data_IF_372578967614
#
_entry.id   IF_372578967614
#
_cell.length_a   1.000
_cell.length_b   1.000
_cell.length_c   1.000
_cell.angle_alpha   90.00
_cell.angle_beta   90.00
_cell.angle_gamma   90.00
#
_symmetry.space_group_name_H-M   'P 1'
#
loop_
_entity.id
_entity.type
_entity.pdbx_description
1 polymer ?
#
# COMPACT_ATOMS: atom_id res chain seq x y z
N UNK A 1 50.17 28.89 44.86
CA UNK A 1 49.47 28.13 44.77
C UNK A 1 47.93 28.26 43.98
N UNK A 2 47.61 27.45 43.13
CA UNK A 2 46.83 26.99 42.80
C UNK A 2 45.32 27.72 41.84
N UNK A 3 45.52 27.36 40.79
CA UNK A 3 44.10 27.93 39.81
C UNK A 3 43.08 27.01 39.99
N UNK A 4 42.06 27.94 40.01
CA UNK A 4 40.72 26.90 39.66
C UNK A 4 39.95 27.48 38.39
N UNK A 5 40.19 26.51 37.29
CA UNK A 5 39.28 26.56 36.19
C UNK A 5 38.09 25.90 36.76
N UNK A 6 36.75 26.11 35.87
CA UNK A 6 35.55 25.54 36.61
C UNK A 6 34.68 25.56 34.79
N UNK A 7 34.35 24.14 34.65
CA UNK A 7 34.50 23.98 33.42
C UNK A 7 33.20 24.29 32.67
N UNK A 8 32.66 24.62 31.66
CA UNK A 8 31.92 24.19 30.61
C UNK A 8 30.98 22.39 30.57
N UNK A 9 29.91 22.28 30.86
CA UNK A 9 29.70 21.36 30.88
C UNK A 9 28.16 21.75 29.47
N UNK A 10 28.83 20.81 28.33
CA UNK A 10 27.85 20.51 27.36
C UNK A 10 27.17 19.51 27.46
N UNK A 11 26.06 19.26 27.48
CA UNK A 11 25.11 18.36 27.89
C UNK A 11 24.49 17.74 25.98
N UNK A 12 25.16 16.91 25.45
CA UNK A 12 24.75 16.36 24.63
C UNK A 12 25.03 14.94 24.83
N UNK A 13 23.79 14.41 24.75
CA UNK A 13 23.40 12.76 25.09
C UNK A 13 21.89 12.44 24.12
N UNK A 14 22.20 12.37 22.86
CA UNK A 14 20.20 11.58 23.24
C UNK A 14 20.66 11.41 21.09
N UNK A 15 21.64 10.58 20.60
CA UNK A 15 21.92 9.48 19.48
C UNK A 15 21.96 8.28 19.68
N UNK A 16 22.09 7.27 20.81
CA UNK A 16 22.23 5.91 21.13
C UNK A 16 21.64 5.03 20.80
N UNK A 17 20.09 5.38 20.96
CA UNK A 17 18.99 4.29 20.75
C UNK A 17 18.50 4.22 19.53
N UNK A 18 18.65 4.93 18.15
CA UNK A 18 18.63 4.41 16.76
C UNK A 18 19.13 3.58 16.13
N UNK A 19 20.50 2.98 16.45
CA UNK A 19 21.18 2.52 15.98
C UNK A 19 21.39 1.12 16.41
N UNK A 20 20.63 0.41 17.49
CA UNK A 20 20.83 -0.46 18.40
C UNK A 20 19.71 -1.79 17.35
N UNK A 21 18.16 -0.67 17.07
CA UNK A 21 17.49 -1.15 16.72
C UNK A 21 17.72 -1.96 14.99
N UNK A 22 18.29 -1.64 14.12
CA UNK A 22 18.80 -1.26 12.71
C UNK A 22 19.65 -2.82 12.81
N UNK A 23 20.15 -3.47 13.53
CA UNK A 23 20.63 -4.73 13.34
C UNK A 23 19.86 -5.64 13.98
N UNK A 24 18.39 -5.40 13.71
CA UNK A 24 17.60 -6.42 13.60
C UNK A 24 16.56 -6.79 12.37
N UNK A 25 16.41 -5.81 11.88
CA UNK A 25 15.66 -5.88 10.36
C UNK A 25 16.72 -6.43 9.20
N UNK A 26 16.40 -6.80 8.17
CA UNK A 26 17.02 -6.55 6.69
C UNK A 26 17.61 -5.19 6.40
N UNK A 27 18.49 -5.24 6.05
CA UNK A 27 19.73 -3.47 5.56
C UNK A 27 18.53 -2.88 4.90
N UNK A 28 18.00 -3.47 3.61
CA UNK A 28 16.50 -2.66 2.75
C UNK A 28 15.17 -1.99 3.52
N UNK A 29 15.28 -3.19 4.48
CA UNK A 29 13.73 -2.92 5.43
C UNK A 29 13.98 -1.43 6.21
N UNK A 30 15.09 -1.93 6.66
CA UNK A 30 15.48 -0.84 8.03
C UNK A 30 15.69 0.79 6.93
N UNK A 31 16.43 0.37 5.88
CA UNK A 31 16.98 1.82 5.00
C UNK A 31 15.60 2.41 4.54
N UNK A 32 14.25 1.46 4.17
CA UNK A 32 13.05 2.05 3.91
C UNK A 32 12.50 2.69 5.01
N UNK A 33 12.17 1.94 6.22
CA UNK A 33 11.77 2.64 7.40
C UNK A 33 12.43 3.77 7.65
N UNK A 34 13.51 4.15 7.65
CA UNK A 34 14.22 4.93 8.07
C UNK A 34 13.65 6.48 7.21
N UNK A 35 13.81 5.97 5.82
CA UNK A 35 13.90 6.75 5.24
C UNK A 35 12.38 7.78 4.81
N UNK A 36 11.58 6.55 4.96
CA UNK A 36 9.66 7.42 4.85
C UNK A 36 9.13 7.29 6.48
N UNK A 37 9.42 6.40 7.14
CA UNK A 37 8.59 7.05 8.86
C UNK A 37 9.30 8.25 9.30
N UNK A 38 8.63 8.43 10.06
CA UNK A 38 9.14 9.28 11.45
C UNK A 38 10.04 8.28 12.27
N UNK A 39 10.65 8.81 13.42
CA UNK A 39 11.48 7.83 14.18
C UNK A 39 10.43 7.39 15.12
N UNK A 40 9.70 7.98 15.34
CA UNK A 40 9.11 7.14 16.55
C UNK A 40 8.06 6.09 15.85
N UNK A 41 8.14 6.02 14.76
CA UNK A 41 7.31 4.92 14.22
C UNK A 41 8.48 3.81 13.28
N UNK A 42 9.81 3.97 13.00
CA UNK A 42 10.69 3.21 12.55
C UNK A 42 10.35 1.62 12.94
N UNK A 43 10.31 1.12 14.06
CA UNK A 43 10.06 -0.13 14.44
C UNK A 43 8.72 -0.85 14.30
N UNK A 44 7.72 -0.08 14.26
CA UNK A 44 6.25 -0.29 13.25
C UNK A 44 6.48 -0.60 12.04
N UNK A 45 7.04 0.60 10.81
CA UNK A 45 7.11 1.00 9.56
C UNK A 45 8.15 -0.69 9.85
N UNK A 46 9.45 -0.98 10.07
CA UNK A 46 10.43 -2.27 9.72
C UNK A 46 9.47 -3.56 9.91
N UNK A 47 8.76 -3.89 11.24
CA UNK A 47 7.93 -5.07 11.13
C UNK A 47 6.91 -5.01 10.21
N UNK A 48 6.23 -4.38 9.83
CA UNK A 48 5.33 -3.86 8.94
C UNK A 48 5.56 -4.71 7.55
N UNK A 49 6.80 -4.03 7.09
CA UNK A 49 7.56 -4.31 6.10
C UNK A 49 8.31 -5.43 5.75
N UNK A 50 9.26 -5.70 6.69
CA UNK A 50 9.57 -6.96 6.91
C UNK A 50 8.38 -8.24 6.87
N UNK A 51 7.18 -8.29 7.23
CA UNK A 51 5.95 -9.52 7.62
C UNK A 51 5.03 -8.71 6.66
N UNK A 52 5.51 -8.10 5.37
CA UNK A 52 4.73 -7.78 4.62
C UNK A 52 2.93 -7.53 5.02
N UNK A 53 2.73 -6.55 6.24
CA UNK A 53 1.68 -5.88 6.74
C UNK A 53 1.00 -5.10 6.19
N UNK A 54 -0.27 -5.06 6.00
CA UNK A 54 -0.87 -3.26 6.25
C UNK A 54 -0.33 -2.60 6.89
N UNK A 55 0.36 -1.37 6.36
CA UNK A 55 0.89 0.14 7.66
C UNK A 55 0.29 0.40 8.61
N UNK A 56 0.09 0.28 9.58
CA UNK A 56 -0.52 0.82 10.43
C UNK A 56 -0.33 1.13 12.25
N UNK A 57 0.63 2.11 12.24
CA UNK A 57 1.27 2.59 13.15
C UNK A 57 0.74 3.66 13.91
N UNK A 58 0.69 3.82 14.88
CA UNK A 58 0.10 4.55 15.96
C UNK A 58 0.43 6.12 15.81
N UNK A 59 2.06 5.89 15.49
CA UNK A 59 2.82 7.47 15.35
C UNK A 59 3.23 7.84 14.13
N UNK A 60 2.18 7.47 13.28
CA UNK A 60 2.18 8.28 12.10
C UNK A 60 0.72 9.06 12.62
N UNK A 61 1.19 10.54 11.19
CA UNK A 61 -0.11 10.90 11.91
C UNK A 61 -1.14 10.75 10.93
N UNK A 62 -2.41 11.06 11.21
CA UNK A 62 -3.79 10.78 10.54
C UNK A 62 -3.64 12.02 9.01
N UNK A 63 -3.66 11.41 8.18
CA UNK A 63 -3.12 12.28 6.85
C UNK A 63 -2.46 11.96 6.17
N UNK A 64 -1.00 11.55 7.33
CA UNK A 64 0.09 11.10 6.23
C UNK A 64 0.57 9.42 6.09
N UNK A 65 -0.32 8.71 6.88
CA UNK A 65 -0.37 7.15 6.54
C UNK A 65 0.22 6.73 4.55
N UNK A 66 -1.20 7.68 3.87
CA UNK A 66 -0.81 7.12 2.63
C UNK A 66 0.59 7.23 1.77
N UNK A 67 0.77 8.65 2.29
CA UNK A 67 2.60 9.27 2.04
C UNK A 67 3.32 8.47 2.16
N UNK A 68 3.27 8.37 3.57
CA UNK A 68 4.04 7.27 4.07
C UNK A 68 4.38 5.83 3.30
N UNK A 69 3.28 5.33 2.92
CA UNK A 69 3.17 4.09 2.19
C UNK A 69 3.36 4.32 0.91
N UNK A 70 3.31 5.03 0.02
CA UNK A 70 4.00 5.61 -0.91
C UNK A 70 5.41 5.59 -1.39
N UNK A 71 5.77 6.60 -0.31
CA UNK A 71 7.49 6.79 -0.08
C UNK A 71 7.96 5.16 0.26
N UNK A 72 7.67 4.15 1.13
CA UNK A 72 8.01 2.80 1.71
C UNK A 72 8.07 2.39 0.13
N UNK A 73 6.95 1.89 -0.78
CA UNK A 73 6.60 1.43 -1.97
C UNK A 73 7.81 1.76 -2.86
N UNK A 74 8.03 3.26 -2.83
CA UNK A 74 8.94 3.38 -4.18
C UNK A 74 10.18 3.18 -3.62
N UNK A 75 10.70 3.11 -2.39
CA UNK A 75 11.98 3.23 -2.15
C UNK A 75 12.22 2.06 -2.07
N UNK A 76 11.36 1.12 -2.79
CA UNK A 76 11.66 -0.73 -2.27
C UNK A 76 12.00 -1.29 -4.17
N UNK A 77 10.52 -0.77 -4.59
CA UNK A 77 10.22 -1.34 -6.23
C UNK A 77 10.63 0.08 -7.11
N UNK A 78 10.58 1.43 -6.85
CA UNK A 78 10.85 2.32 -7.53
C UNK A 78 9.35 3.18 -7.78
N UNK A 79 9.39 4.26 -8.24
CA UNK A 79 8.04 5.25 -8.91
C UNK A 79 7.33 4.41 -9.96
N UNK A 80 7.71 3.40 -10.95
CA UNK A 80 7.23 3.24 -11.91
C UNK A 80 6.08 2.13 -10.94
N UNK A 81 6.96 1.17 -10.13
CA UNK A 81 5.90 0.41 -9.84
C UNK A 81 4.76 0.46 -8.30
N UNK A 82 5.27 1.43 -8.00
CA UNK A 82 4.37 2.57 -7.28
C UNK A 82 2.93 2.85 -8.23
N UNK A 83 3.29 3.43 -9.34
CA UNK A 83 2.62 3.87 -10.20
C UNK A 83 1.70 2.97 -10.97
N UNK A 84 2.34 1.64 -10.73
CA UNK A 84 1.40 0.28 -11.39
C UNK A 84 0.40 0.13 -10.79
N UNK A 85 0.48 -0.24 -9.57
CA UNK A 85 -0.32 -0.41 -8.01
C UNK A 85 -0.17 -0.43 -6.87
N UNK A 86 -0.38 1.03 -6.34
CA UNK A 86 0.30 1.93 -5.10
C UNK A 86 -1.58 1.70 -4.79
N UNK A 87 -1.20 2.60 -3.22
CA UNK A 87 -2.33 2.73 -2.01
C UNK A 87 -3.19 4.04 -2.63
N UNK A 88 -2.45 4.58 -3.59
CA UNK A 88 -3.77 5.86 -4.51
C UNK A 88 -4.80 5.23 -5.87
N UNK A 89 -4.59 3.91 -6.35
CA UNK A 89 -5.57 2.88 -6.89
C UNK A 89 -6.69 2.14 -6.08
N UNK A 90 -6.53 3.01 -4.62
CA UNK A 90 -7.73 2.53 -3.26
C UNK A 90 -9.02 3.22 -3.71
N UNK A 91 -9.79 3.56 -4.63
CA UNK A 91 -11.11 3.47 -5.01
C UNK A 91 -11.16 2.86 -5.99
N UNK A 92 -10.25 2.38 -6.93
CA UNK A 92 -10.29 1.32 -7.70
C UNK A 92 -10.79 -0.21 -7.07
N UNK A 93 -10.51 -0.18 -5.66
CA UNK A 93 -11.38 -1.18 -4.83
C UNK A 93 -12.29 -2.01 -5.20
N UNK A 94 -13.60 -0.76 -5.34
CA UNK A 94 -14.75 -0.31 -5.52
C UNK A 94 -15.55 -1.69 -6.43
N UNK A 95 -14.49 -1.84 -7.96
CA UNK A 95 -14.53 -2.95 -8.79
C UNK A 95 -15.41 -4.12 -8.00
N UNK A 96 -14.88 -4.74 -6.80
CA UNK A 96 -15.22 -5.56 -6.28
C UNK A 96 -16.17 -5.92 -5.27
N UNK A 97 -16.96 -4.85 -5.09
CA UNK A 97 -18.08 -4.20 -4.34
C UNK A 97 -19.13 -4.53 -4.96
N UNK A 98 -20.04 -5.45 -4.38
CA UNK A 98 -21.29 -5.92 -4.60
C UNK A 98 -21.47 -7.27 -5.66
N UNK A 99 -19.95 -7.81 -5.84
CA UNK A 99 -19.82 -8.74 -6.67
C UNK A 99 -20.72 -10.04 -6.29
N UNK A 100 -22.03 -10.42 -6.66
CA UNK A 100 -22.80 -11.68 -6.32
C UNK A 100 -21.52 -13.13 -6.46
N UNK A 101 -20.91 -12.92 -7.13
CA UNK A 101 -20.12 -14.56 -7.17
C UNK A 101 -19.24 -14.14 -5.72
N UNK A 102 -19.11 -13.31 -5.59
CA UNK A 102 -18.04 -13.18 -3.90
C UNK A 102 -18.77 -12.74 -2.72
N UNK A 103 -19.34 -13.71 -2.19
CA UNK A 103 -20.88 -13.17 -0.77
C UNK A 103 -20.21 -12.48 0.12
N UNK A 104 -18.99 -12.91 0.02
CA UNK A 104 -18.00 -12.72 2.07
C UNK A 104 -17.61 -11.54 1.62
N UNK A 105 -17.39 -10.79 -0.05
CA UNK A 105 -16.26 -9.25 -0.45
C UNK A 105 -14.92 -9.82 -0.29
N UNK A 106 -14.61 -11.18 -0.04
CA UNK A 106 -13.32 -11.68 0.16
C UNK A 106 -11.97 -10.56 -0.52
N UNK A 107 -12.79 -10.43 -2.20
CA UNK A 107 -11.74 -9.63 -2.76
C UNK A 107 -11.98 -8.33 -3.04
N UNK A 108 -12.42 -7.73 -2.68
CA UNK A 108 -12.87 -6.50 -2.00
C UNK A 108 -11.68 -6.26 -0.86
N UNK A 109 -12.15 -6.72 0.61
CA UNK A 109 -11.08 -6.46 1.63
C UNK A 109 -9.55 -6.89 0.88
N UNK A 110 -9.61 -8.14 0.48
CA UNK A 110 -7.77 -8.44 -0.30
C UNK A 110 -7.46 -7.30 -0.84
N UNK A 111 -8.31 -6.81 -1.75
CA UNK A 111 -7.96 -5.33 -2.89
C UNK A 111 -7.26 -4.27 -1.89
N UNK A 112 -8.14 -3.92 -0.47
CA UNK A 112 -8.06 -2.86 0.74
C UNK A 112 -6.60 -3.55 1.56
N UNK A 113 -6.48 -4.28 1.93
CA UNK A 113 -5.65 -4.76 2.36
C UNK A 113 -4.59 -5.19 1.60
N UNK A 114 -3.78 -5.54 0.57
CA UNK A 114 -3.04 -5.72 -0.23
C UNK A 114 -2.10 -4.34 -0.78
N UNK A 115 -3.21 -3.30 -0.85
CA UNK A 115 -2.93 -1.73 -1.62
C UNK A 115 -2.68 -1.54 -0.31
N UNK A 116 -2.86 -1.30 0.75
CA UNK A 116 -2.18 -1.05 2.09
C UNK A 116 -0.67 -1.66 2.59
N UNK A 117 -0.01 -2.96 1.80
CA UNK A 117 1.07 -3.06 2.05
C UNK A 117 1.73 -2.92 1.33
N UNK A 118 2.63 -1.79 1.29
CA UNK A 118 3.65 -1.07 1.11
C UNK A 118 4.93 -1.73 0.48
N UNK A 119 4.99 -2.94 1.03
CA UNK A 119 5.94 -4.07 0.98
C UNK A 119 6.22 -4.90 -0.06
N UNK A 120 4.85 -4.76 -0.69
CA UNK A 120 4.52 -5.60 -2.30
C UNK A 120 4.81 -5.23 -3.16
N UNK A 121 5.64 -5.47 -4.21
CA UNK A 121 5.59 -5.07 -5.74
C UNK A 121 4.11 -5.07 -5.90
N UNK A 122 4.28 -4.52 -7.18
CA UNK A 122 2.54 -4.44 -8.14
C UNK A 122 2.18 -5.78 -8.87
N UNK A 123 3.20 -6.41 -8.88
CA UNK A 123 3.17 -7.50 -9.91
C UNK A 123 2.59 -8.69 -8.51
N UNK A 124 3.31 -8.96 -7.26
CA UNK A 124 2.64 -9.52 -6.03
C UNK A 124 1.41 -8.96 -5.90
N UNK A 125 0.98 -7.65 -5.73
CA UNK A 125 -0.25 -7.69 -5.40
C UNK A 125 -1.34 -7.62 -6.24
N UNK A 126 -1.17 -7.71 -7.64
CA UNK A 126 -1.67 -7.99 -9.08
C UNK A 126 -1.97 -9.58 -8.95
N UNK A 127 -1.20 -10.12 -8.60
CA UNK A 127 -1.24 -12.12 -8.12
C UNK A 127 -1.81 -12.32 -6.97
N UNK A 128 -1.97 -11.44 -5.94
CA UNK A 128 -2.88 -11.43 -4.66
C UNK A 128 -4.28 -11.15 -5.11
N UNK A 129 -4.63 -10.54 -5.89
CA UNK A 129 -5.76 -9.89 -6.47
C UNK A 129 -6.40 -10.84 -7.56
N UNK A 130 -5.61 -11.35 -8.33
CA UNK A 130 -6.02 -12.68 -8.94
C UNK A 130 -6.74 -13.72 -8.47
N UNK A 131 -5.84 -14.24 -7.67
CA UNK A 131 -6.31 -15.58 -6.45
C UNK A 131 -7.50 -15.59 -5.50
N UNK A 132 -8.09 -14.05 -5.39
CA UNK A 132 -8.74 -13.71 -4.35
C UNK A 132 -9.71 -14.63 -4.33
N UNK A 133 -10.53 -15.61 -5.30
CA UNK A 133 -11.17 -16.46 -5.87
C UNK A 133 -10.35 -17.12 -6.94
N UNK A 134 -11.14 -18.66 -6.99
CA UNK A 134 -10.88 -19.54 -8.26
C UNK A 134 -10.82 -18.52 -9.31
N UNK A 135 -11.77 -17.87 -10.24
CA UNK A 135 -11.85 -17.01 -10.84
C UNK A 135 -12.37 -15.68 -10.88
N UNK A 136 -11.55 -14.97 -11.02
CA UNK A 136 -11.50 -13.38 -10.59
C UNK A 136 -11.41 -12.83 -12.07
N UNK A 137 -12.69 -12.99 -12.59
CA UNK A 137 -12.97 -12.53 -13.99
C UNK A 137 -13.30 -10.48 -13.64
N UNK A 138 -13.17 -10.06 -12.66
CA UNK A 138 -13.25 -8.62 -12.34
C UNK A 138 -11.37 -7.80 -12.06
N UNK A 139 -10.58 -8.66 -12.38
CA UNK A 139 -9.55 -7.96 -12.45
C UNK A 139 -8.73 -7.34 -13.43
N UNK A 140 -9.73 -7.31 -15.15
CA UNK A 140 -9.26 -6.57 -16.01
C UNK A 140 -10.14 -5.12 -15.91
N UNK A 141 -10.93 -5.18 -14.81
CA UNK A 141 -11.61 -4.15 -14.41
C UNK A 141 -10.88 -3.14 -13.12
N UNK A 142 -10.32 -3.90 -12.21
CA UNK A 142 -9.91 -3.11 -11.78
C UNK A 142 -8.35 -2.36 -12.54
N UNK A 143 -7.81 -3.18 -13.64
CA UNK A 143 -6.61 -2.57 -14.16
C UNK A 143 -7.30 -1.62 -15.00
N UNK A 144 -8.40 -1.39 -15.39
CA UNK A 144 -9.01 -0.52 -16.32
C UNK A 144 -9.29 0.96 -15.28
N UNK A 145 -9.46 0.63 -14.21
CA UNK A 145 -9.43 1.80 -12.95
C UNK A 145 -7.85 2.44 -12.67
N UNK A 146 -6.96 1.46 -12.70
CA UNK A 146 -5.51 1.75 -12.22
C UNK A 146 -5.49 2.72 -13.65
N UNK A 147 -5.35 2.65 -14.72
CA UNK A 147 -5.10 2.97 -16.25
C UNK A 147 -5.69 4.71 -15.88
N UNK A 148 -7.31 4.76 -15.11
CA UNK A 148 -8.05 6.13 -15.10
C UNK A 148 -7.50 6.67 -14.51
N UNK A 149 -7.28 6.50 -13.06
CA UNK A 149 -6.54 7.06 -12.04
C UNK A 149 -5.02 7.19 -12.34
N UNK A 150 -4.41 7.07 -13.02
CA UNK A 150 -3.20 7.19 -13.51
C UNK A 150 -3.53 8.57 -14.81
N UNK A 151 -4.34 8.28 -15.43
CA UNK A 151 -4.95 9.39 -16.53
C UNK A 151 -5.05 10.54 -15.87
N UNK A 152 -5.92 10.41 -14.81
CA UNK A 152 -6.61 11.63 -14.19
C UNK A 152 -5.22 12.37 -13.03
N UNK A 153 -4.42 11.41 -12.62
CA UNK A 153 -3.16 11.98 -11.92
C UNK A 153 -2.26 13.04 -12.64
N UNK A 154 -2.26 11.96 -14.28
CA UNK A 154 -1.18 12.66 -15.37
C UNK A 154 -1.53 14.35 -15.42
N UNK A 155 -3.13 14.91 -15.39
CA UNK A 155 -3.40 15.79 -15.68
C UNK A 155 -3.50 16.74 -14.43
N UNK A 156 -2.64 16.27 -13.74
CA UNK A 156 -2.21 17.50 -11.96
C UNK A 156 -4.11 17.93 -11.41
N UNK A 157 -5.01 16.75 -11.91
CA UNK A 157 -6.43 16.82 -11.06
C UNK A 157 -6.35 16.00 -9.91
N UNK A 158 -7.21 17.00 -8.77
CA UNK A 158 -6.97 16.23 -7.07
C UNK A 158 -7.65 14.99 -7.11
N UNK A 159 -7.31 13.74 -6.46
CA UNK A 159 -8.03 12.56 -6.07
C UNK A 159 -9.21 12.46 -5.35
N UNK A 160 -9.14 13.00 -4.67
CA UNK A 160 -10.67 13.15 -4.46
C UNK A 160 -12.12 14.14 -5.11
N UNK A 161 -11.43 14.14 -6.43
CA UNK A 161 -12.38 14.54 -7.39
C UNK A 161 -12.56 13.22 -8.47
N UNK A 162 -11.54 11.82 -8.42
CA UNK A 162 -11.25 11.07 -8.99
C UNK A 162 -12.75 10.18 -8.52
N UNK A 163 -13.78 9.61 -9.73
CA UNK A 163 -14.84 9.14 -9.70
C UNK A 163 -14.93 7.88 -10.53
N UNK A 164 -14.55 6.67 -10.71
CA UNK A 164 -14.34 5.25 -10.92
C UNK A 164 -15.85 5.01 -11.63
N UNK A 165 -16.40 5.59 -13.14
CA UNK A 165 -17.58 5.01 -13.70
C UNK A 165 -17.09 3.57 -14.56
N UNK A 166 -17.62 2.67 -13.38
CA UNK A 166 -17.29 1.00 -13.55
C UNK A 166 -18.26 1.08 -15.18
N UNK A 167 -17.73 0.29 -15.83
CA UNK A 167 -18.34 -0.12 -17.32
C UNK A 167 -18.93 -1.22 -17.13
N UNK A 168 -20.10 -1.27 -17.85
CA UNK A 168 -21.27 -2.01 -18.19
C UNK A 168 -20.91 -3.44 -18.25
N UNK A 169 -19.89 -3.78 -18.85
CA UNK A 169 -19.70 -5.29 -18.83
C UNK A 169 -19.04 -5.61 -17.23
N UNK A 170 -18.18 -4.91 -17.04
CA UNK A 170 -17.88 -4.59 -15.19
C UNK A 170 -19.35 -5.58 -14.26
N UNK A 171 -19.73 -4.24 -14.53
CA UNK A 171 -20.68 -4.54 -13.70
C UNK A 171 -21.51 -5.79 -14.31
N UNK A 172 -21.71 -6.72 -15.42
CA UNK A 172 -22.12 -7.72 -15.76
C UNK A 172 -21.69 -8.85 -14.73
N UNK A 173 -20.50 -8.68 -15.14
CA UNK A 173 -19.43 -9.96 -14.27
C UNK A 173 -20.03 -9.90 -12.75
N UNK A 174 -20.40 -9.46 -12.70
CA UNK A 174 -20.96 -8.99 -10.90
C UNK A 174 -22.05 -9.83 -10.59
N UNK A 175 -23.04 -10.38 -11.73
CA UNK A 175 -24.20 -10.94 -11.44
C UNK A 175 -24.01 -12.44 -11.16
N UNK A 176 -24.42 -12.77 -10.49
CA UNK A 176 -24.47 -14.34 -10.34
C UNK A 176 -25.39 -14.93 -11.69
N UNK A 177 -23.94 -15.75 -12.45
CA UNK A 177 -24.60 -15.94 -14.02
C UNK A 177 -26.01 -16.90 -13.63
N UNK A 178 -27.11 -16.60 -13.97
CA UNK A 178 -27.30 -18.05 -15.19
C UNK A 178 -26.79 -18.40 -15.65
N UNK A 179 -26.46 -19.70 -15.02
CA UNK A 179 -25.18 -20.46 -15.37
C UNK A 179 -25.26 -20.34 -17.09
N UNK A 180 -24.22 -20.18 -17.31
CA UNK A 180 -24.07 -20.21 -19.00
C UNK A 180 -24.20 -21.57 -19.43
N UNK A 181 -25.65 -22.19 -19.73
CA UNK A 181 -25.30 -23.47 -20.51
C UNK A 181 -24.44 -24.08 -21.08
N UNK A 182 -23.81 -24.59 -21.22
CA UNK A 182 -22.87 -25.24 -22.43
C UNK A 182 -23.74 -25.30 -23.51
N UNK A 183 -23.45 -24.69 -24.81
CA UNK A 183 -24.01 -25.65 -26.26
C UNK A 183 -22.82 -26.13 -26.43
N UNK A 184 -23.82 -27.58 -25.95
CA UNK A 184 -23.11 -28.77 -26.65
C UNK A 184 -23.40 -28.65 -28.19
N UNK A 185 -22.61 -28.37 -28.72
CA UNK A 185 -22.48 -28.41 -30.25
C UNK A 185 -22.60 -30.24 -30.55
#
# INVERSE_FOLDING_TARGET
MLVHLSALLMVTTSAASGLKMANKYDPEVADAARKCCPSSAFACCAEAIEFYRPLACPSIQRGEEEKTMRCIQSSLFGAADTNATGIDHMPCCSVFLHDQTDPDARCYQRCQQILRTPSRSSEQKLRYLSLCRLDNSLLPCFNGCVEDVYLHSEKGLPMDQFHFEEPKECTQMKKKGEAHKPIIQ
#
